data_IF_912582767012
#
_entry.id   IF_912582767012
#
_cell.length_a   1.000
_cell.length_b   1.000
_cell.length_c   1.000
_cell.angle_alpha   90.00
_cell.angle_beta   90.00
_cell.angle_gamma   90.00
#
_symmetry.space_group_name_H-M   'P 1'
#
loop_
_entity.id
_entity.type
_entity.pdbx_description
1 polymer ?
#
# COMPACT_ATOMS: atom_id res chain seq x y z
N UNK A 1 -30.62 -13.28 -2.13
CA UNK A 1 -28.74 -12.92 -2.78
C UNK A 1 -28.30 -12.56 -1.88
N UNK A 2 -27.07 -13.25 -1.18
CA UNK A 2 -26.28 -12.60 -0.49
C UNK A 2 -25.06 -12.29 -1.14
N UNK A 3 -24.95 -10.83 -0.87
CA UNK A 3 -24.08 -9.96 -1.46
C UNK A 3 -22.35 -10.77 -1.60
N UNK A 4 -21.86 -10.77 -2.59
CA UNK A 4 -20.57 -11.47 -3.43
C UNK A 4 -19.04 -10.76 -2.70
N UNK A 5 -19.68 -9.61 -2.13
CA UNK A 5 -18.59 -8.66 -1.73
C UNK A 5 -18.39 -8.75 -0.34
N UNK A 6 -19.71 -9.16 0.34
CA UNK A 6 -19.49 -8.92 2.34
C UNK A 6 -19.94 -7.27 2.19
N UNK A 7 -20.19 -6.36 1.30
CA UNK A 7 -20.23 -5.03 1.61
C UNK A 7 -21.50 -4.04 2.74
N UNK A 8 -21.28 -3.69 3.20
CA UNK A 8 -22.01 -3.51 4.24
C UNK A 8 -22.56 -2.13 3.38
N UNK A 9 -24.04 -1.36 3.19
CA UNK A 9 -24.45 -0.51 2.86
C UNK A 9 -23.73 0.99 2.72
N UNK A 10 -22.82 1.40 3.41
CA UNK A 10 -22.12 2.70 2.86
C UNK A 10 -20.82 2.08 1.80
N UNK A 11 -20.38 0.95 1.92
CA UNK A 11 -19.31 0.34 1.10
C UNK A 11 -19.67 -0.02 -0.56
N UNK A 12 -21.24 0.15 -0.42
CA UNK A 12 -21.84 -0.48 -1.65
C UNK A 12 -21.57 0.69 -2.91
N UNK A 13 -22.15 1.40 -2.39
CA UNK A 13 -21.62 2.91 -3.24
C UNK A 13 -20.47 3.48 -4.13
N UNK A 14 -19.40 2.57 -3.47
CA UNK A 14 -18.12 3.29 -3.98
C UNK A 14 -17.58 3.11 -5.46
N UNK A 15 -17.51 4.57 -6.07
CA UNK A 15 -17.08 4.51 -7.41
C UNK A 15 -16.00 3.38 -7.83
N UNK A 16 -15.24 3.12 -6.34
CA UNK A 16 -14.08 2.29 -6.84
C UNK A 16 -14.17 1.42 -5.22
N UNK A 17 -13.71 0.02 -5.26
CA UNK A 17 -13.62 -1.37 -4.19
C UNK A 17 -12.44 -0.80 -3.45
N UNK A 18 -11.85 0.44 -2.87
CA UNK A 18 -10.80 0.33 -2.07
C UNK A 18 -11.01 1.78 -0.89
N UNK A 19 -9.90 1.68 0.08
CA UNK A 19 -10.03 2.94 0.94
C UNK A 19 -8.21 3.49 1.25
N UNK A 20 -8.35 4.60 0.76
CA UNK A 20 -7.41 5.43 0.57
C UNK A 20 -7.05 5.91 1.80
N UNK A 21 -6.08 5.34 2.74
CA UNK A 21 -5.45 5.75 4.08
C UNK A 21 -4.10 5.65 4.44
N UNK A 22 -3.28 6.37 4.15
CA UNK A 22 -1.71 6.20 4.41
C UNK A 22 -0.86 6.05 5.44
N UNK A 23 -1.71 6.32 6.68
CA UNK A 23 -0.82 5.48 8.15
C UNK A 23 -1.95 5.23 9.28
N UNK A 24 -2.63 5.03 8.93
CA UNK A 24 -3.79 4.36 9.56
C UNK A 24 -4.53 2.80 9.42
N UNK A 25 -4.35 1.95 10.40
CA UNK A 25 -4.89 0.51 10.01
C UNK A 25 -5.99 0.10 10.99
N UNK A 26 -7.50 -0.31 11.42
CA UNK A 26 -8.28 -1.03 12.22
C UNK A 26 -8.99 -2.02 11.63
N UNK A 27 -8.33 -3.05 12.63
CA UNK A 27 -8.98 -4.25 11.88
C UNK A 27 -10.12 -4.94 12.96
N UNK A 28 -10.87 -5.60 13.12
CA UNK A 28 -12.02 -5.63 13.95
C UNK A 28 -12.40 -7.49 13.58
N UNK A 29 -13.06 -8.28 14.23
CA UNK A 29 -13.62 -9.45 14.42
C UNK A 29 -14.12 -9.61 12.97
N UNK A 30 -15.04 -8.64 12.44
CA UNK A 30 -15.57 -9.12 10.94
C UNK A 30 -14.86 -8.49 10.13
N UNK A 31 -14.16 -7.76 10.17
CA UNK A 31 -13.03 -6.00 9.18
C UNK A 31 -11.42 -7.49 9.41
N UNK A 32 -11.21 -7.71 8.10
CA UNK A 32 -9.90 -8.04 8.27
C UNK A 32 -8.75 -7.44 7.35
N UNK A 33 -8.44 -6.21 8.10
CA UNK A 33 -6.93 -5.45 6.65
C UNK A 33 -5.58 -6.61 6.66
N UNK A 34 -4.98 -7.05 5.21
CA UNK A 34 -4.14 -8.04 5.33
C UNK A 34 -3.20 -7.34 4.63
N UNK A 35 -2.39 -7.08 5.50
CA UNK A 35 -1.18 -6.67 5.34
C UNK A 35 -0.10 -7.55 4.35
N UNK A 36 -0.18 -7.47 3.53
CA UNK A 36 0.64 -8.58 2.60
C UNK A 36 1.98 -7.74 2.38
N UNK A 37 3.34 -7.72 1.62
CA UNK A 37 4.35 -7.77 1.24
C UNK A 37 4.65 -6.68 0.19
N UNK A 38 5.30 -5.71 0.68
CA UNK A 38 5.33 -4.34 -0.29
C UNK A 38 4.48 -3.36 0.43
N UNK A 39 3.43 -3.72 1.55
CA UNK A 39 2.98 -2.74 2.48
C UNK A 39 4.12 -1.45 2.78
N UNK A 40 3.57 -0.18 3.17
CA UNK A 40 4.94 0.74 3.64
C UNK A 40 4.39 0.53 5.22
N UNK A 41 5.59 0.65 5.66
CA UNK A 41 6.18 0.35 7.56
C UNK A 41 6.14 -1.28 7.55
N UNK A 42 5.39 -1.36 9.23
CA UNK A 42 5.35 -3.04 9.64
C UNK A 42 4.39 -3.58 8.40
N UNK A 43 5.25 -4.19 7.36
CA UNK A 43 4.29 -4.77 6.54
C UNK A 43 4.74 -6.59 6.50
N UNK A 44 3.36 -7.61 6.08
CA UNK A 44 4.19 -8.81 6.42
C UNK A 44 5.04 -9.43 5.13
N UNK A 45 5.76 -10.61 5.71
CA UNK A 45 6.56 -11.13 4.60
C UNK A 45 6.25 -11.84 3.25
N UNK A 46 4.40 -12.23 3.30
CA UNK A 46 3.83 -12.77 2.83
C UNK A 46 3.18 -12.41 1.12
N UNK A 47 3.34 -13.16 0.36
CA UNK A 47 2.79 -12.58 -1.20
C UNK A 47 1.34 -12.46 -0.85
N UNK A 48 0.41 -10.88 -1.43
CA UNK A 48 -0.76 -10.90 -1.62
C UNK A 48 -1.00 -12.37 -2.30
N UNK A 49 -0.93 -13.27 -3.28
CA UNK A 49 -1.10 -14.18 -3.96
C UNK A 49 -1.47 -14.92 -2.93
N UNK A 50 -0.63 -15.48 -1.49
CA UNK A 50 -0.86 -16.78 -0.86
C UNK A 50 -1.82 -15.69 0.18
N UNK A 51 -1.21 -14.82 0.61
CA UNK A 51 -2.33 -14.26 1.93
C UNK A 51 -3.23 -14.22 1.89
N UNK A 52 -4.32 -13.64 0.94
CA UNK A 52 -6.17 -13.62 0.59
C UNK A 52 -6.08 -14.50 0.66
N UNK A 53 -5.74 -16.08 -0.05
CA UNK A 53 -6.19 -17.15 -0.48
C UNK A 53 -6.18 -17.98 1.06
N UNK A 54 -5.25 -17.77 1.65
CA UNK A 54 -5.38 -18.59 2.93
C UNK A 54 -6.48 -18.10 3.61
N UNK A 55 -6.61 -16.22 4.39
CA UNK A 55 -7.72 -15.75 4.77
C UNK A 55 -8.83 -16.37 4.35
N UNK A 56 -9.00 -16.40 3.36
CA UNK A 56 -10.31 -17.06 2.50
C UNK A 56 -10.92 -18.21 2.82
N UNK A 57 -9.99 -18.95 3.37
CA UNK A 57 -10.46 -20.08 3.86
C UNK A 57 -10.78 -20.32 5.06
N UNK A 58 -10.56 -19.38 5.97
CA UNK A 58 -11.26 -19.06 6.86
C UNK A 58 -12.42 -18.09 7.26
N UNK A 59 -12.20 -16.50 6.69
CA UNK A 59 -12.62 -15.47 6.86
C UNK A 59 -13.36 -15.25 6.00
N UNK A 60 -14.63 -14.95 6.58
CA UNK A 60 -15.80 -14.71 5.91
C UNK A 60 -16.32 -13.50 5.90
N UNK A 61 -15.94 -12.60 6.65
CA UNK A 61 -16.14 -10.97 6.57
C UNK A 61 -15.57 -10.28 5.69
N UNK A 62 -15.53 -8.95 6.25
CA UNK A 62 -15.30 -8.02 4.73
C UNK A 62 -13.57 -8.12 4.96
N UNK A 63 -12.64 -8.44 3.91
CA UNK A 63 -11.30 -8.68 3.45
C UNK A 63 -10.78 -7.19 2.57
N UNK A 64 -10.27 -6.65 3.50
CA UNK A 64 -8.99 -5.18 2.81
C UNK A 64 -7.84 -5.52 2.56
N UNK A 65 -7.51 -6.09 0.79
CA UNK A 65 -5.74 -5.99 1.13
C UNK A 65 -5.11 -4.74 0.88
N UNK A 66 -3.96 -4.75 1.85
CA UNK A 66 -2.74 -3.78 1.77
C UNK A 66 -1.49 -4.48 1.57
N UNK A 67 -0.67 -3.65 0.20
CA UNK A 67 0.60 -4.07 0.29
C UNK A 67 0.90 -3.89 -1.42
N UNK A 68 1.49 -3.27 -1.60
CA UNK A 68 1.93 -2.65 -3.27
C UNK A 68 0.86 -2.40 -4.33
N UNK A 69 -0.27 -1.62 -3.66
CA UNK A 69 -1.35 -1.29 -4.57
C UNK A 69 -1.41 0.15 -5.00
N UNK A 70 -0.56 0.40 -5.46
CA UNK A 70 -0.72 1.79 -6.36
C UNK A 70 -1.54 2.34 -7.42
N UNK A 71 -2.30 1.19 -8.47
CA UNK A 71 -2.49 1.17 -9.81
C UNK A 71 -4.22 0.92 -9.79
N UNK A 72 -4.51 0.95 -10.69
CA UNK A 72 -5.82 0.09 -11.01
C UNK A 72 -5.70 -1.28 -11.51
N UNK A 73 -4.80 -1.65 -12.07
CA UNK A 73 -4.54 -3.23 -12.25
C UNK A 73 -3.99 -3.67 -10.84
N UNK A 74 -3.66 -3.06 -10.30
CA UNK A 74 -2.98 -3.80 -9.02
C UNK A 74 -4.24 -4.02 -8.11
N UNK A 75 -5.29 -2.82 -7.85
CA UNK A 75 -6.67 -2.58 -7.56
C UNK A 75 -7.22 -3.91 -7.57
N UNK A 76 -7.67 -4.09 -9.20
CA UNK A 76 -8.28 -4.66 -10.03
C UNK A 76 -7.57 -6.65 -9.61
N UNK A 77 -6.08 -6.81 -9.35
CA UNK A 77 -5.66 -8.06 -9.12
C UNK A 77 -5.83 -8.73 -7.71
N UNK A 78 -6.23 -7.22 -6.92
CA UNK A 78 -6.57 -7.75 -5.28
C UNK A 78 -8.07 -8.04 -5.35
N UNK A 79 -8.88 -7.60 -6.08
CA UNK A 79 -10.06 -8.13 -6.07
C UNK A 79 -10.13 -9.33 -6.80
N UNK A 80 -9.54 -9.67 -7.80
CA UNK A 80 -9.51 -10.79 -8.60
C UNK A 80 -9.13 -12.05 -7.35
N UNK A 81 -8.26 -12.09 -6.25
CA UNK A 81 -7.85 -12.59 -5.34
C UNK A 81 -8.75 -13.26 -4.70
N UNK A 82 -9.29 -12.43 -4.18
CA UNK A 82 -10.88 -12.64 -3.17
C UNK A 82 -11.11 -11.67 -2.06
N UNK A 83 -10.13 -10.31 -2.07
CA UNK A 83 -10.08 -9.12 -1.41
C UNK A 83 -11.89 -8.70 -1.92
N UNK A 84 -12.08 -7.93 -0.54
CA UNK A 84 -13.23 -7.22 -1.09
C UNK A 84 -13.14 -5.72 -1.49
N UNK A 85 -11.79 -5.35 -0.65
CA UNK A 85 -11.37 -3.61 -1.18
C UNK A 85 -10.02 -3.83 -1.40
N UNK A 86 -9.48 -3.07 -1.80
CA UNK A 86 -7.82 -2.48 -1.77
C UNK A 86 -7.96 -1.69 -0.75
N UNK A 87 -6.90 -1.72 0.00
CA UNK A 87 -6.24 -0.63 1.06
C UNK A 87 -5.48 0.09 0.65
N UNK A 88 -4.88 1.14 0.12
CA UNK A 88 -3.99 1.79 -0.51
C UNK A 88 -3.60 3.20 0.49
N UNK A 89 -1.93 2.74 0.84
CA UNK A 89 -1.58 3.61 1.94
C UNK A 89 -0.58 4.75 0.93
N UNK A 90 1.15 4.56 0.72
CA UNK A 90 1.92 4.89 -0.38
C UNK A 90 1.50 6.15 -0.71
N UNK A 91 0.85 6.00 -2.13
CA UNK A 91 0.24 6.99 -2.66
C UNK A 91 -0.77 7.82 -2.38
N UNK A 92 -1.23 8.05 -1.23
CA UNK A 92 -2.02 8.87 -0.96
C UNK A 92 -1.09 9.81 -0.25
N UNK A 93 -0.11 9.24 0.30
CA UNK A 93 0.90 10.54 1.33
C UNK A 93 1.79 11.41 0.14
N UNK A 94 2.04 10.97 -0.85
CA UNK A 94 2.69 11.99 -2.22
C UNK A 94 1.12 12.80 -2.85
N UNK A 95 -0.20 12.96 -2.07
CA UNK A 95 -1.29 13.67 -2.30
C UNK A 95 -0.95 15.24 -1.99
N UNK A 96 -1.64 16.92 -2.23
CA UNK A 96 -2.01 17.86 -1.71
C UNK A 96 -2.08 17.95 0.09
N UNK A 97 -3.61 17.24 -0.63
CA UNK A 97 -4.07 17.39 0.75
C UNK A 97 -3.56 16.26 2.03
N UNK A 98 -2.30 15.72 1.73
CA UNK A 98 -1.56 15.33 2.90
C UNK A 98 -0.77 16.00 3.87
N UNK A 99 -0.83 15.77 5.36
CA UNK A 99 -0.11 16.57 5.99
C UNK A 99 1.17 15.87 5.99
N UNK A 100 2.20 15.39 5.22
CA UNK A 100 3.44 14.97 5.50
C UNK A 100 4.16 16.12 4.42
N UNK A 101 5.98 16.24 4.96
CA UNK A 101 6.77 16.84 4.76
C UNK A 101 6.47 16.91 3.35
N UNK A 102 6.98 17.97 2.66
CA UNK A 102 7.41 18.21 1.11
C UNK A 102 8.39 17.22 0.62
N UNK A 103 9.51 17.04 1.40
CA UNK A 103 10.78 16.34 1.09
C UNK A 103 10.20 14.74 0.81
N UNK A 104 9.35 14.27 1.76
CA UNK A 104 9.16 13.19 1.82
C UNK A 104 7.74 12.88 0.70
N UNK A 105 6.76 13.76 0.48
CA UNK A 105 6.15 13.43 -1.15
C UNK A 105 7.18 13.62 -1.89
N UNK A 106 8.54 14.72 -2.08
CA UNK A 106 9.53 14.07 -3.35
C UNK A 106 10.13 13.07 -3.06
N UNK A 107 10.50 11.87 -2.22
CA UNK A 107 11.10 11.06 -1.99
C UNK A 107 10.20 10.04 -2.56
N UNK A 108 8.78 9.76 -2.59
CA UNK A 108 8.21 8.97 -2.71
C UNK A 108 8.02 8.81 -4.77
N UNK A 109 7.88 10.39 -4.87
CA UNK A 109 8.12 10.52 -6.55
C UNK A 109 9.05 10.42 -6.98
N UNK A 110 10.01 10.42 -6.55
CA UNK A 110 11.24 9.73 -7.40
C UNK A 110 11.75 9.09 -6.84
N UNK A 111 11.51 7.95 -5.99
CA UNK A 111 11.86 6.30 -5.81
C UNK A 111 11.09 5.28 -6.54
N UNK A 112 11.16 4.05 -6.36
CA UNK A 112 11.05 2.67 -7.09
C UNK A 112 10.78 1.83 -6.22
N UNK A 113 10.35 1.00 -6.56
CA UNK A 113 10.31 -0.65 -5.78
C UNK A 113 11.64 -0.95 -5.37
N UNK A 114 12.78 -0.99 -5.80
CA UNK A 114 14.21 -1.26 -5.32
C UNK A 114 14.51 0.14 -4.02
N UNK A 115 13.62 1.19 -4.16
CA UNK A 115 14.29 2.08 -3.27
C UNK A 115 13.46 1.55 -1.88
N UNK A 116 12.98 0.71 -1.50
CA UNK A 116 12.43 0.50 -0.40
C UNK A 116 12.86 -0.75 0.15
N UNK A 117 13.71 -0.40 1.28
CA UNK A 117 14.68 -1.07 2.65
C UNK A 117 13.72 -1.82 3.40
N UNK A 118 13.75 -2.70 3.86
CA UNK A 118 12.88 -3.86 4.57
C UNK A 118 13.83 -4.20 5.96
N UNK A 119 13.67 -3.51 6.84
CA UNK A 119 14.53 -3.34 8.00
C UNK A 119 13.69 -3.51 9.76
N UNK A 120 14.38 -4.21 10.50
CA UNK A 120 13.52 -3.99 11.71
C UNK A 120 14.27 -3.09 12.49
N UNK A 121 15.68 -2.39 12.28
CA UNK A 121 16.82 -1.78 13.26
C UNK A 121 16.42 -0.41 13.74
N UNK A 122 14.94 0.16 12.90
CA UNK A 122 14.39 1.40 13.18
C UNK A 122 13.37 1.53 14.16
N UNK A 123 12.60 -0.01 14.54
CA UNK A 123 11.56 0.27 15.18
C UNK A 123 11.47 -1.18 15.87
N UNK A 124 12.57 -2.16 15.92
CA UNK A 124 12.32 -3.38 16.62
C UNK A 124 11.44 -4.73 15.55
N UNK A 125 10.53 -4.24 15.17
CA UNK A 125 9.61 -4.98 13.80
C UNK A 125 9.77 -4.54 12.10
N UNK A 126 10.18 -5.46 11.68
CA UNK A 126 10.51 -5.17 10.15
C UNK A 126 9.27 -4.65 9.59
N UNK A 127 9.86 -3.52 9.09
CA UNK A 127 9.45 -2.29 8.20
C UNK A 127 9.86 -1.91 6.83
N UNK A 128 9.32 -1.27 6.06
CA UNK A 128 9.69 -0.96 4.73
C UNK A 128 9.91 0.33 4.41
N UNK A 129 10.92 1.27 4.32
CA UNK A 129 11.37 2.42 4.80
C UNK A 129 12.17 2.88 2.75
N UNK A 130 11.74 4.25 2.72
CA UNK A 130 12.74 4.48 2.08
C UNK A 130 14.04 5.08 1.93
N UNK A 131 14.49 4.21 1.12
CA UNK A 131 16.25 4.23 1.08
C UNK A 131 16.75 5.73 1.18
N UNK A 132 16.12 6.84 0.20
CA UNK A 132 16.18 8.34 0.46
C UNK A 132 15.88 8.87 1.44
N UNK A 133 14.98 8.54 2.33
CA UNK A 133 15.14 9.20 3.65
C UNK A 133 15.97 8.40 5.07
N UNK A 134 16.39 7.23 4.59
CA UNK A 134 17.58 7.14 5.24
C UNK A 134 18.67 7.17 4.58
N UNK A 135 19.18 7.51 3.68
CA UNK A 135 20.48 8.39 3.19
C UNK A 135 20.26 9.66 3.31
N UNK A 136 18.97 10.62 3.82
CA UNK A 136 18.83 11.90 4.15
C UNK A 136 19.23 12.12 6.00
N UNK A 137 19.18 11.14 6.37
CA UNK A 137 19.12 11.17 8.14
C UNK A 137 20.73 10.56 8.18
N UNK A 138 21.53 10.51 7.51
CA UNK A 138 23.23 9.94 7.35
C UNK A 138 23.39 8.63 7.55
N UNK A 139 22.76 7.91 7.24
CA UNK A 139 22.81 6.60 7.46
C UNK A 139 22.74 5.61 5.71
N UNK A 140 23.96 4.21 5.64
CA UNK A 140 23.69 3.45 4.83
C UNK A 140 22.20 3.13 4.55
N UNK A 141 21.60 2.88 3.77
CA UNK A 141 20.49 1.67 3.36
C UNK A 141 20.82 0.11 3.28
N UNK A 142 22.02 -0.04 2.71
CA UNK A 142 22.48 -1.09 2.38
C UNK A 142 23.74 -1.45 3.34
N UNK A 143 23.90 -0.90 4.72
CA UNK A 143 24.41 -1.08 5.77
C UNK A 143 23.91 -0.78 6.95
N UNK A 144 22.58 -1.16 7.83
CA UNK A 144 21.91 -0.43 8.86
C UNK A 144 23.20 -1.21 9.84
N UNK A 145 23.48 -0.67 10.78
CA UNK A 145 23.56 -0.82 12.49
C UNK A 145 22.69 -1.91 12.91
N UNK A 146 23.13 -2.85 12.97
CA UNK A 146 22.86 -4.52 13.89
C UNK A 146 21.68 -3.75 15.17
N UNK A 147 22.77 -3.14 15.68
CA UNK A 147 22.19 -2.62 17.43
C UNK A 147 21.25 -0.82 17.31
N UNK A 148 19.99 -0.98 17.04
CA UNK A 148 19.39 0.36 17.25
C UNK A 148 19.84 1.23 18.08
N UNK A 149 20.49 1.05 19.34
CA UNK A 149 21.15 1.58 19.88
C UNK A 149 23.02 2.51 19.76
N UNK A 150 23.60 1.69 18.22
CA UNK A 150 24.43 1.93 18.25
C UNK A 150 24.21 3.45 16.90
N UNK A 151 22.91 3.39 16.47
CA UNK A 151 22.84 4.44 15.15
C UNK A 151 22.83 5.81 15.76
N UNK A 152 24.02 6.65 15.65
CA UNK A 152 24.38 7.87 15.83
C UNK A 152 24.00 8.76 14.71
N UNK A 153 23.53 9.22 14.96
CA UNK A 153 22.59 10.29 13.82
C UNK A 153 23.69 11.91 13.93
N UNK A 154 25.03 11.61 14.22
CA UNK A 154 25.98 12.79 14.63
C UNK A 154 25.69 13.83 13.42
N UNK A 155 25.02 13.85 12.30
CA UNK A 155 25.23 14.29 10.61
C UNK A 155 24.33 15.01 10.56
N UNK A 156 23.16 15.29 11.21
CA UNK A 156 21.76 15.84 11.36
C UNK A 156 21.52 17.22 11.82
N UNK A 157 22.11 17.99 10.47
CA UNK A 157 22.23 19.48 10.63
C UNK A 157 21.09 20.49 11.05
N UNK A 158 20.22 19.46 12.43
CA UNK A 158 19.31 20.48 12.87
C UNK A 158 18.86 20.20 14.45
N UNK A 159 18.79 20.89 15.20
CA UNK A 159 18.62 20.66 16.96
C UNK A 159 17.25 20.56 16.92
N UNK A 160 17.12 19.29 16.40
CA UNK A 160 15.37 19.04 16.37
C UNK A 160 15.61 17.10 17.33
N UNK A 161 14.87 17.10 18.31
CA UNK A 161 14.90 15.35 18.94
C UNK A 161 14.25 14.20 18.12
N UNK A 162 15.02 13.19 18.00
CA UNK A 162 14.84 11.97 17.35
C UNK A 162 14.44 11.39 15.95
N UNK A 163 16.39 11.16 15.72
CA UNK A 163 16.18 10.86 14.13
C UNK A 163 15.35 9.51 13.39
N UNK A 164 14.51 9.28 14.16
CA UNK A 164 13.26 8.15 13.67
C UNK A 164 11.97 9.04 13.11
N UNK A 165 11.80 10.11 13.43
CA UNK A 165 11.14 11.18 13.11
C UNK A 165 11.53 11.75 11.36
N UNK A 166 12.76 11.09 11.10
CA UNK A 166 13.15 11.86 9.80
C UNK A 166 13.11 10.20 8.69
N UNK A 167 13.05 9.21 9.37
CA UNK A 167 12.73 8.19 8.65
C UNK A 167 11.89 7.55 8.36
N UNK A 168 11.25 7.77 6.79
CA UNK A 168 9.61 7.37 6.54
C UNK A 168 9.71 6.56 5.29
N UNK A 169 8.30 5.87 6.19
CA UNK A 169 8.10 4.71 5.41
C UNK A 169 7.28 4.34 4.25
N UNK A 170 7.80 3.53 2.96
CA UNK A 170 6.63 3.31 2.15
C UNK A 170 6.75 2.19 1.56
N UNK A 171 5.54 1.71 0.62
CA UNK A 171 5.30 0.73 -0.12
C UNK A 171 6.24 0.69 -1.17
N UNK A 172 6.70 -0.84 -1.44
CA UNK A 172 7.16 -1.10 -2.89
C UNK A 172 6.14 -1.04 -4.24
N UNK A 173 4.93 -0.64 -4.11
CA UNK A 173 4.04 0.17 -5.20
C UNK A 173 4.65 1.59 -5.87
N UNK A 174 5.46 2.15 -4.86
CA UNK A 174 5.50 3.67 -4.67
C UNK A 174 5.95 3.89 -6.63
N UNK A 175 6.77 3.12 -7.37
CA UNK A 175 6.99 3.41 -8.41
C UNK A 175 5.90 3.96 -9.67
N UNK A 176 4.35 3.86 -9.44
CA UNK A 176 3.39 4.02 -10.48
C UNK A 176 3.22 5.85 -9.90
N UNK A 177 3.87 6.25 -8.71
CA UNK A 177 3.43 7.88 -8.18
C UNK A 177 4.29 8.74 -9.16
N UNK A 178 4.30 9.36 -9.95
CA UNK A 178 4.65 10.60 -10.75
C UNK A 178 4.73 11.86 -10.68
N UNK A 179 4.12 12.29 -9.28
CA UNK A 179 4.17 13.74 -9.18
C UNK A 179 3.31 13.56 -7.90
N UNK A 180 3.18 14.57 -7.16
CA UNK A 180 2.77 15.21 -5.94
C UNK A 180 1.31 15.88 -6.54
N UNK A 181 -0.01 15.19 -6.40
CA UNK A 181 -1.46 15.58 -7.02
C UNK A 181 -2.70 15.53 -6.24
N UNK A 182 -3.48 16.85 -6.67
CA UNK A 182 -4.83 16.55 -5.46
C UNK A 182 -5.20 14.72 -5.53
N UNK A 183 -5.63 14.43 -4.34
CA UNK A 183 -6.08 13.23 -4.37
C UNK A 183 -6.98 12.70 -5.01
N UNK A 184 -8.45 13.62 -5.50
CA UNK A 184 -9.55 13.09 -6.17
C UNK A 184 -8.68 12.94 -7.92
N UNK A 185 -7.64 13.75 -8.12
CA UNK A 185 -6.82 13.13 -9.31
C UNK A 185 -6.06 11.75 -9.52
N UNK A 186 -5.43 11.56 -7.76
CA UNK A 186 -4.98 10.02 -7.70
C UNK A 186 -6.10 8.88 -7.93
N UNK A 187 -7.30 9.38 -7.25
CA UNK A 187 -8.83 8.54 -6.99
C UNK A 187 -8.69 8.11 -8.80
N UNK A 188 -9.38 9.51 -9.45
CA UNK A 188 -9.67 9.02 -10.61
C UNK A 188 -8.96 8.23 -11.88
N UNK A 189 -7.43 8.51 -11.59
CA UNK A 189 -6.73 7.86 -12.07
C UNK A 189 -6.76 6.48 -12.33
N UNK A 190 -6.45 5.98 -11.06
CA UNK A 190 -6.83 4.44 -10.24
C UNK A 190 -8.45 4.46 -10.94
N UNK A 191 -9.47 4.70 -11.23
CA UNK A 191 -10.54 4.31 -11.46
C UNK A 191 -10.34 4.30 -12.71
N UNK A 192 -10.10 5.03 -13.42
CA UNK A 192 -9.96 5.27 -15.03
C UNK A 192 -8.98 3.35 -15.06
N UNK A 193 -8.04 3.44 -14.75
CA UNK A 193 -7.18 2.18 -14.70
C UNK A 193 -8.03 0.86 -14.69
N UNK A 194 -8.84 1.00 -13.10
CA UNK A 194 -9.49 -0.01 -13.05
C UNK A 194 -10.14 -0.28 -13.77
N UNK A 195 -11.12 0.50 -14.50
CA UNK A 195 -11.93 0.45 -15.26
C UNK A 195 -11.69 -0.20 -16.82
N UNK A 196 -11.03 0.35 -17.29
CA UNK A 196 -10.05 0.03 -18.46
C UNK A 196 -9.47 -1.44 -18.24
N UNK A 197 -8.68 -1.70 -17.39
CA UNK A 197 -8.37 -2.95 -17.04
C UNK A 197 -9.20 -4.01 -17.08
N UNK A 198 -10.65 -3.97 -16.64
CA UNK A 198 -11.81 -4.66 -16.27
C UNK A 198 -12.42 -4.69 -17.58
N UNK A 199 -12.21 -3.91 -18.10
CA UNK A 199 -12.67 -3.93 -19.67
C UNK A 199 -12.40 -5.00 -20.44
N UNK A 200 -10.88 -4.62 -20.65
CA UNK A 200 -9.57 -5.39 -21.59
C UNK A 200 -9.91 -7.04 -21.16
N UNK A 201 -9.82 -7.28 -19.85
CA UNK A 201 -9.88 -8.86 -19.44
C UNK A 201 -11.47 -9.50 -20.20
N UNK A 202 -12.45 -8.62 -19.80
CA UNK A 202 -13.64 -9.10 -20.18
C UNK A 202 -13.70 -9.90 -21.45
N UNK A 203 -13.18 -8.21 -22.28
CA UNK A 203 -13.29 -8.29 -23.99
C UNK A 203 -12.43 -9.83 -24.34
N UNK A 204 -11.50 -10.35 -23.80
CA UNK A 204 -10.64 -11.44 -23.96
C UNK A 204 -11.53 -12.33 -23.82
N UNK A 205 -11.99 -12.51 -22.71
CA UNK A 205 -12.43 -13.85 -22.13
C UNK A 205 -13.81 -14.43 -23.29
N UNK A 206 -14.16 -15.43 -24.16
CA UNK A 206 -15.14 -16.26 -24.58
C UNK A 206 -16.23 -16.02 -23.64
N UNK A 207 -17.49 -15.56 -24.44
CA UNK A 207 -18.18 -15.70 -23.79
C UNK A 207 -19.10 -16.85 -22.91
N UNK A 208 -19.37 -17.09 -21.64
CA UNK A 208 -19.52 -18.25 -21.13
C UNK A 208 -20.71 -18.93 -21.72
N UNK A 209 -20.25 -20.35 -22.59
CA UNK A 209 -21.19 -21.08 -23.01
C UNK A 209 -22.36 -21.45 -22.18
N UNK A 210 -23.17 -21.51 -23.13
CA UNK A 210 -25.17 -21.24 -22.09
C UNK A 210 -24.69 -22.79 -21.65
N UNK A 211 -25.24 -22.94 -20.80
CA UNK A 211 -24.98 -24.19 -19.99
C UNK A 211 -25.60 -25.21 -20.35
N UNK A 212 -25.95 -25.90 -21.12
CA UNK A 212 -27.21 -27.08 -21.67
C UNK A 212 -27.55 -27.24 -20.02
N UNK A 213 -29.20 -26.99 -20.51
CA UNK A 213 -30.01 -26.83 -19.38
C UNK A 213 -29.94 -28.57 -18.95
#
# INVERSE_FOLDING_TARGET
>A
MTDPWRLTPVLKDLRLPMVGAPIFIVSTPDLVIAIAAGAGGHAGSISPFALVREIREWFDGLLLLSGSIATGQALLAARALGADLGYVGSPFIATEEANADPLYKQMIVESGADDIVTSAQFTGVAGNYLASSIRWAGLDPDNLPEDPATISFAGATSAKPKAWCDIWNSGQGIGAVRGVVPAATLVDRIAREYNETRAGLLAEMPAPAESAA
#
